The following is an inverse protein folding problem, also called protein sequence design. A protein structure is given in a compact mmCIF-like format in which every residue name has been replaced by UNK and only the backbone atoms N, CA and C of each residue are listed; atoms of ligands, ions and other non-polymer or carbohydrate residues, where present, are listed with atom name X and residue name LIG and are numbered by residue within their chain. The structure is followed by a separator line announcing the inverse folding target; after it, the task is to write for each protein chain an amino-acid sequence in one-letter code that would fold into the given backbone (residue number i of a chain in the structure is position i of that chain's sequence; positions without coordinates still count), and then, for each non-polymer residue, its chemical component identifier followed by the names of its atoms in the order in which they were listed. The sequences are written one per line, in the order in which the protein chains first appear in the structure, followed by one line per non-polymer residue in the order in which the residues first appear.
data_IF_893958980608
#
_entry.id   IF_893958980608
#
_cell.length_a   1.000
_cell.length_b   1.000
_cell.length_c   1.000
_cell.angle_alpha   90.00
_cell.angle_beta   90.00
_cell.angle_gamma   90.00
#
_symmetry.space_group_name_H-M   'P 1'
#
loop_
_entity.id
_entity.type
_entity.pdbx_description
1 polymer ?
#
# COMPACT_ATOMS: atom_id res chain seq x y z
N UNK A 1 -33.80 0.65 3.06
CA UNK A 1 -34.03 -0.67 2.79
C UNK A 1 -32.92 -1.16 3.15
N UNK A 2 -32.53 -1.93 4.08
CA UNK A 2 -31.35 -2.67 4.71
C UNK A 2 -30.27 -3.50 4.07
N UNK A 3 -30.51 -3.54 2.97
CA UNK A 3 -29.69 -4.45 2.07
C UNK A 3 -28.50 -3.68 1.69
N UNK A 4 -27.23 -4.76 2.41
CA UNK A 4 -25.92 -4.02 2.10
C UNK A 4 -25.52 -4.83 0.77
N UNK A 5 -25.69 -4.00 -0.13
CA UNK A 5 -25.09 -4.49 -1.89
C UNK A 5 -23.92 -5.09 -2.12
N UNK A 6 -23.02 -4.23 -1.10
CA UNK A 6 -21.30 -4.41 -1.38
C UNK A 6 -20.96 -5.47 -0.63
N UNK A 7 -21.73 -5.87 0.17
CA UNK A 7 -21.56 -7.55 0.95
C UNK A 7 -22.51 -8.45 0.01
N UNK A 8 -23.19 -7.99 -0.50
CA UNK A 8 -24.19 -9.27 -1.52
C UNK A 8 -23.13 -9.39 -2.81
N UNK A 9 -22.92 -8.20 -3.12
CA UNK A 9 -21.78 -8.35 -4.36
C UNK A 9 -20.56 -9.49 -3.75
N UNK A 10 -20.07 -8.91 -2.90
CA UNK A 10 -18.57 -9.83 -2.57
C UNK A 10 -18.96 -11.41 -2.07
N UNK A 11 -20.04 -11.52 -1.94
CA UNK A 11 -20.80 -12.95 -1.81
C UNK A 11 -20.62 -13.87 -3.45
N UNK A 12 -21.14 -12.57 -4.25
CA UNK A 12 -21.24 -13.41 -5.76
C UNK A 12 -19.75 -13.38 -6.06
N UNK A 13 -19.26 -12.86 -5.83
CA UNK A 13 -17.51 -12.89 -6.37
C UNK A 13 -16.79 -13.87 -6.23
N UNK A 14 -17.22 -14.22 -4.83
CA UNK A 14 -16.62 -15.61 -4.03
C UNK A 14 -17.22 -16.67 -4.73
N UNK A 15 -18.34 -16.92 -4.73
CA UNK A 15 -19.07 -17.75 -5.83
C UNK A 15 -18.27 -18.32 -7.45
N UNK A 16 -18.21 -16.95 -7.84
CA UNK A 16 -17.64 -16.60 -9.32
C UNK A 16 -16.67 -17.22 -9.23
N UNK A 17 -15.63 -17.09 -8.18
CA UNK A 17 -14.27 -17.92 -8.51
C UNK A 17 -13.75 -19.00 -7.67
N UNK A 18 -15.02 -19.77 -7.24
CA UNK A 18 -15.16 -20.95 -6.83
C UNK A 18 -15.51 -21.76 -7.73
N UNK A 19 -16.50 -21.39 -8.47
CA UNK A 19 -16.96 -21.90 -9.85
C UNK A 19 -15.75 -21.28 -11.23
N UNK A 20 -14.43 -21.06 -10.62
CA UNK A 20 -14.06 -20.53 -11.90
C UNK A 20 -14.30 -19.46 -13.21
N UNK A 21 -15.04 -18.75 -12.58
CA UNK A 21 -15.92 -17.87 -13.66
C UNK A 21 -15.63 -16.69 -13.59
N UNK A 22 -13.99 -16.19 -13.29
CA UNK A 22 -13.87 -14.88 -12.94
C UNK A 22 -13.34 -14.82 -14.10
N UNK A 23 -13.46 -13.14 -14.99
CA UNK A 23 -12.76 -12.36 -16.21
C UNK A 23 -11.26 -12.53 -16.25
N UNK A 24 -10.50 -13.26 -17.09
CA UNK A 24 -8.96 -13.60 -17.54
C UNK A 24 -8.21 -12.49 -16.73
N UNK A 25 -8.25 -11.20 -17.43
CA UNK A 25 -7.82 -10.08 -17.24
C UNK A 25 -7.57 -9.98 -15.12
N UNK A 26 -8.34 -9.47 -14.89
CA UNK A 26 -8.58 -9.91 -13.18
C UNK A 26 -7.45 -11.09 -12.70
N UNK A 27 -7.95 -12.51 -13.28
CA UNK A 27 -7.83 -13.50 -12.51
C UNK A 27 -5.92 -13.60 -12.80
N UNK A 28 -5.69 -13.38 -14.08
CA UNK A 28 -4.12 -13.08 -13.84
C UNK A 28 -3.07 -11.94 -13.18
N UNK A 29 -4.20 -11.23 -12.97
CA UNK A 29 -3.78 -10.15 -12.06
C UNK A 29 -3.12 -10.55 -10.61
N UNK A 30 -4.47 -11.68 -10.30
CA UNK A 30 -4.66 -12.35 -8.78
C UNK A 30 -3.62 -13.21 -8.64
N UNK A 31 -3.34 -14.29 -10.12
CA UNK A 31 -2.31 -14.82 -10.43
C UNK A 31 -0.78 -14.39 -9.85
N UNK A 32 -0.26 -12.92 -10.00
CA UNK A 32 0.97 -13.24 -9.92
C UNK A 32 1.02 -12.98 -8.11
N UNK A 33 0.15 -12.41 -7.65
CA UNK A 33 0.07 -12.61 -6.26
C UNK A 33 0.16 -13.74 -5.45
N UNK A 34 0.16 -15.11 -6.48
CA UNK A 34 0.31 -16.48 -5.63
C UNK A 34 1.28 -16.74 -6.19
N UNK A 35 2.69 -15.98 -7.12
CA UNK A 35 3.97 -16.31 -7.21
C UNK A 35 4.56 -15.52 -6.61
N UNK A 36 4.40 -14.39 -6.73
CA UNK A 36 5.20 -13.47 -6.27
C UNK A 36 5.09 -12.64 -4.96
N UNK A 37 3.81 -13.03 -4.12
CA UNK A 37 3.18 -11.92 -3.19
C UNK A 37 3.11 -10.61 -3.63
N UNK A 38 3.34 -10.65 -4.98
CA UNK A 38 2.94 -8.60 -5.55
C UNK A 38 2.08 -8.85 -6.98
N UNK A 39 1.50 -8.35 -7.36
CA UNK A 39 0.78 -7.85 -8.25
C UNK A 39 1.41 -7.61 -9.97
N UNK A 40 2.76 -7.47 -9.93
CA UNK A 40 3.17 -7.37 -11.75
C UNK A 40 4.51 -8.32 -11.20
N UNK A 41 4.24 -10.04 -10.98
CA UNK A 41 5.50 -10.40 -10.74
C UNK A 41 6.95 -10.41 -10.59
N UNK A 42 7.33 -8.80 -9.78
CA UNK A 42 8.46 -8.90 -9.28
C UNK A 42 8.93 -9.24 -8.76
N UNK A 43 10.05 -9.41 -8.76
CA UNK A 43 11.00 -10.33 -8.32
C UNK A 43 11.78 -9.49 -7.11
N UNK A 44 12.20 -10.15 -6.21
CA UNK A 44 13.14 -9.26 -4.82
C UNK A 44 14.03 -8.20 -5.24
N UNK A 45 14.93 -9.22 -6.17
CA UNK A 45 15.92 -8.34 -6.26
C UNK A 45 16.25 -7.15 -7.65
N UNK A 46 14.93 -7.58 -8.45
CA UNK A 46 14.10 -6.59 -9.16
C UNK A 46 13.59 -5.49 -8.61
N UNK A 47 12.62 -5.56 -7.29
CA UNK A 47 12.54 -4.51 -6.34
C UNK A 47 13.58 -3.75 -6.14
N UNK A 48 14.66 -4.56 -5.19
CA UNK A 48 15.83 -3.78 -4.71
C UNK A 48 16.04 -2.88 -5.64
N UNK A 49 16.90 -3.15 -7.14
CA UNK A 49 17.12 -2.72 -7.76
C UNK A 49 16.66 -1.08 -8.57
N UNK A 50 15.23 -1.54 -8.16
CA UNK A 50 14.08 -0.29 -8.38
C UNK A 50 14.61 0.56 -7.28
N UNK A 51 14.69 0.09 -6.24
CA UNK A 51 14.65 1.04 -5.14
C UNK A 51 16.38 1.96 -4.68
N UNK A 52 17.36 1.44 -5.41
CA UNK A 52 18.50 1.85 -5.33
C UNK A 52 18.38 2.48 -6.36
N UNK A 53 17.82 2.56 -7.54
CA UNK A 53 17.93 3.50 -8.46
C UNK A 53 16.94 4.92 -8.24
N UNK A 54 16.01 4.60 -7.81
CA UNK A 54 14.92 5.45 -7.23
C UNK A 54 15.89 6.55 -5.83
N UNK A 55 16.33 5.68 -4.76
CA UNK A 55 17.55 6.50 -4.31
C UNK A 55 18.52 7.46 -4.61
N UNK A 56 18.80 7.03 -6.07
CA UNK A 56 20.35 7.78 -6.64
C UNK A 56 19.52 8.99 -7.75
N UNK A 57 17.76 8.64 -8.30
CA UNK A 57 17.06 10.09 -8.25
C UNK A 57 16.86 10.82 -7.38
N UNK A 58 16.16 10.79 -6.03
CA UNK A 58 16.40 11.22 -5.14
C UNK A 58 17.99 11.99 -4.42
N UNK A 59 18.92 11.66 -4.69
CA UNK A 59 19.93 12.04 -4.67
C UNK A 59 20.18 13.37 -5.67
N UNK A 60 19.82 13.29 -6.53
CA UNK A 60 19.59 14.66 -7.26
C UNK A 60 19.25 15.75 -6.48
N UNK A 61 18.11 15.78 -6.02
CA UNK A 61 17.54 16.78 -4.71
C UNK A 61 18.44 16.96 -3.73
N UNK A 62 18.62 15.76 -2.73
CA UNK A 62 19.19 15.69 -1.71
C UNK A 62 20.23 14.48 -1.85
N UNK A 63 21.48 14.91 -1.60
CA UNK A 63 22.44 13.91 -2.16
C UNK A 63 22.73 13.08 -0.92
N UNK A 64 22.23 13.54 0.29
CA UNK A 64 22.45 12.35 1.82
C UNK A 64 21.86 11.59 2.02
N UNK A 65 20.15 11.71 0.89
CA UNK A 65 19.19 10.99 0.86
C UNK A 65 19.67 9.64 0.76
N UNK A 66 18.84 8.38 1.44
CA UNK A 66 18.63 7.42 1.59
C UNK A 66 17.52 6.44 1.75
N UNK A 67 17.04 5.51 1.11
CA UNK A 67 15.98 4.85 1.09
C UNK A 67 16.40 3.17 2.06
N UNK A 68 15.52 3.67 3.45
CA UNK A 68 16.56 2.54 4.10
C UNK A 68 15.61 1.40 3.80
N UNK A 69 16.33 0.23 3.90
CA UNK A 69 15.57 -1.23 3.69
C UNK A 69 16.05 -2.56 4.90
N UNK A 70 15.03 -2.64 5.10
CA UNK A 70 15.11 -3.97 6.52
C UNK A 70 15.37 -3.27 7.81
N UNK A 71 14.89 -1.65 7.78
CA UNK A 71 15.75 -1.26 9.09
C UNK A 71 14.59 -1.63 10.65
N UNK A 72 15.29 -2.31 11.44
CA UNK A 72 14.56 -2.70 12.49
C UNK A 72 13.77 -1.17 13.01
N UNK A 73 12.71 -1.55 13.69
CA UNK A 73 12.32 -0.41 14.97
C UNK A 73 12.01 1.08 14.23
N UNK A 74 12.15 0.84 13.15
CA UNK A 74 12.05 2.50 12.26
C UNK A 74 10.08 3.14 12.77
N UNK A 75 9.66 4.15 12.93
CA UNK A 75 8.67 4.97 12.89
C UNK A 75 7.39 3.76 12.14
N UNK A 76 7.83 4.25 11.01
CA UNK A 76 7.04 3.43 9.90
C UNK A 76 7.63 2.18 9.03
N UNK A 77 6.88 1.23 8.37
CA UNK A 77 6.86 0.66 7.39
C UNK A 77 6.12 0.96 6.29
N UNK A 78 6.78 2.24 5.25
CA UNK A 78 6.03 2.29 4.05
C UNK A 78 5.93 1.39 2.74
N UNK A 79 4.11 0.94 2.59
CA UNK A 79 4.38 -0.01 1.96
C UNK A 79 3.32 0.56 0.58
N UNK A 80 4.00 -0.07 -0.75
CA UNK A 80 3.50 0.67 -2.23
C UNK A 80 2.44 -0.49 -3.03
N UNK A 81 2.23 0.15 -3.95
CA UNK A 81 1.31 -0.54 -4.92
C UNK A 81 2.48 -0.99 -5.81
N UNK A 82 2.67 -2.59 -6.64
CA UNK A 82 3.28 -3.01 -8.05
C UNK A 82 3.36 -2.08 -8.79
N UNK A 83 2.64 -1.30 -9.24
CA UNK A 83 2.60 -0.32 -10.17
C UNK A 83 3.98 0.71 -10.21
N UNK A 84 3.86 1.10 -8.69
CA UNK A 84 4.91 2.38 -8.72
C UNK A 84 6.44 2.17 -9.35
N UNK A 85 6.66 0.59 -8.85
CA UNK A 85 7.87 1.04 -9.21
C UNK A 85 8.23 0.66 -11.17
N UNK A 86 7.26 0.19 -11.00
CA UNK A 86 7.53 0.05 -12.58
C UNK A 86 7.00 1.05 -13.89
N UNK A 87 5.86 1.70 -13.03
CA UNK A 87 5.30 2.78 -14.32
C UNK A 87 4.84 3.93 -13.35
N UNK A 88 5.39 4.02 -11.80
CA UNK A 88 5.42 5.82 -11.43
C UNK A 88 6.28 5.91 -10.23
N UNK A 89 7.54 5.81 -10.76
CA UNK A 89 8.92 5.53 -10.23
C UNK A 89 8.96 6.91 -8.82
N UNK A 90 8.67 7.57 -9.94
CA UNK A 90 8.79 9.58 -8.85
C UNK A 90 8.11 9.56 -7.89
N UNK A 91 6.54 8.38 -7.64
CA UNK A 91 6.35 8.60 -6.33
C UNK A 91 6.76 8.44 -5.21
N UNK A 92 7.54 6.87 -5.14
CA UNK A 92 8.53 6.43 -4.41
C UNK A 92 9.73 7.57 -3.75
N UNK A 93 10.05 7.93 -4.68
CA UNK A 93 11.47 9.32 -4.44
C UNK A 93 10.95 10.05 -3.73
N UNK A 94 9.96 10.87 -4.45
CA UNK A 94 9.17 12.14 -4.05
C UNK A 94 8.73 11.66 -2.49
N UNK A 95 8.56 10.55 -2.34
CA UNK A 95 7.86 10.12 -0.72
C UNK A 95 9.02 10.47 0.04
N UNK A 96 9.73 9.80 -0.24
CA UNK A 96 11.84 9.54 0.12
C UNK A 96 12.15 10.98 0.56
N UNK A 97 11.92 12.02 -0.49
CA UNK A 97 12.46 13.14 -0.09
C UNK A 97 11.41 14.36 1.05
N UNK A 98 10.40 13.96 0.65
CA UNK A 98 9.50 14.18 1.72
C UNK A 98 10.21 13.87 3.24
N UNK A 99 9.92 12.70 3.23
CA UNK A 99 10.52 11.80 4.29
C UNK A 99 11.69 12.58 5.41
N UNK A 100 12.55 12.65 4.51
CA UNK A 100 13.23 12.96 4.68
C UNK A 100 13.88 14.78 5.26
N UNK A 101 13.14 15.39 4.93
CA UNK A 101 12.72 16.70 4.38
C UNK A 101 12.10 16.78 6.40
N UNK A 102 11.02 15.84 6.76
CA UNK A 102 10.16 15.65 7.89
C UNK A 102 11.01 15.11 8.97
N UNK A 103 12.07 14.41 8.83
CA UNK A 103 12.89 14.19 9.58
C UNK A 103 12.43 12.73 9.97
N UNK A 104 11.54 11.99 9.62
CA UNK A 104 10.68 10.94 9.91
C UNK A 104 11.73 9.99 10.07
N UNK A 105 11.53 8.47 11.19
CA UNK A 105 12.39 7.20 10.69
C UNK A 105 11.44 6.65 9.92
N UNK A 106 11.90 5.51 8.83
CA UNK A 106 11.03 5.05 8.02
C UNK A 106 11.96 3.76 7.32
N UNK A 107 11.11 2.36 7.02
CA UNK A 107 11.45 1.55 5.88
C UNK A 107 10.55 1.12 5.11
N UNK A 108 11.80 0.07 4.10
CA UNK A 108 10.96 -0.50 2.93
C UNK A 108 11.14 -1.81 3.13
N UNK A 109 10.32 -2.78 2.87
CA UNK A 109 10.94 -4.18 3.43
C UNK A 109 11.65 -4.47 1.69
N UNK A 110 12.74 -5.11 1.92
CA UNK A 110 13.14 -6.24 0.47
C UNK A 110 12.92 -7.12 0.01
N UNK A 111 12.14 -7.82 1.19
CA UNK A 111 10.61 -8.88 0.54
C UNK A 111 9.55 -8.91 0.61
N UNK A 112 8.60 -9.98 0.31
CA UNK A 112 7.20 -9.64 0.54
C UNK A 112 6.56 -9.19 1.16
N UNK A 113 5.90 -8.03 1.36
CA UNK A 113 5.20 -7.25 2.15
C UNK A 113 5.22 -6.17 1.92
N UNK A 114 5.87 -5.57 0.75
CA UNK A 114 6.43 -4.03 -0.12
C UNK A 114 4.84 -3.44 -0.82
N UNK A 115 4.45 -4.88 -1.74
CA UNK A 115 3.35 -5.00 -2.47
C UNK A 115 1.75 -4.71 -1.57
N UNK A 116 1.17 -3.88 -1.03
CA UNK A 116 -0.18 -3.64 -0.57
C UNK A 116 -1.22 -3.60 -1.92
N UNK A 117 -1.09 -4.07 -2.81
CA UNK A 117 -1.91 -4.53 -4.24
C UNK A 117 -3.10 -5.43 -3.82
N UNK A 118 -3.83 -5.46 -3.71
CA UNK A 118 -5.01 -6.76 -3.44
C UNK A 118 -5.83 -6.62 -4.47
N UNK A 119 -5.52 -7.40 -5.74
CA UNK A 119 -6.59 -7.75 -6.42
C UNK A 119 -7.56 -8.74 -6.41
N UNK A 120 -6.85 -9.21 -5.43
CA UNK A 120 -8.06 -10.59 -5.16
C UNK A 120 -9.21 -10.65 -3.96
N UNK A 121 -9.36 -9.15 -4.06
CA UNK A 121 -10.77 -8.62 -3.41
C UNK A 121 -11.91 -8.94 -4.74
N UNK A 122 -11.04 -8.33 -5.89
CA UNK A 122 -12.47 -8.55 -6.87
C UNK A 122 -12.30 -9.68 -7.87
N UNK A 123 -11.30 -10.56 -7.49
CA UNK A 123 -11.54 -11.83 -8.01
C UNK A 123 -12.30 -12.75 -6.94
N UNK A 124 -12.20 -12.49 -6.12
CA UNK A 124 -13.45 -13.33 -5.04
C UNK A 124 -12.55 -14.43 -3.99
N UNK A 125 -11.13 -14.33 -4.28
CA UNK A 125 -10.01 -14.82 -3.76
C UNK A 125 -9.60 -14.22 -2.25
N UNK A 126 -10.64 -14.65 -1.21
CA UNK A 126 -10.38 -14.11 0.00
C UNK A 126 -9.27 -15.01 1.02
N UNK A 127 -9.06 -16.22 0.30
CA UNK A 127 -7.93 -17.25 0.87
C UNK A 127 -6.50 -16.25 0.36
N UNK A 128 -6.41 -15.92 -0.76
CA UNK A 128 -5.10 -14.84 -1.24
C UNK A 128 -4.86 -13.80 -1.06
N UNK A 129 -6.02 -12.94 -0.55
CA UNK A 129 -6.61 -11.64 -0.13
C UNK A 129 -5.50 -11.63 1.61
N UNK A 130 -6.22 -13.12 2.20
CA UNK A 130 -5.85 -13.26 3.52
C UNK A 130 -4.10 -13.22 3.72
N UNK A 131 -3.66 -13.94 2.65
CA UNK A 131 -2.46 -14.34 2.73
C UNK A 131 -1.58 -12.82 2.64
N UNK A 132 -1.73 -12.10 1.59
CA UNK A 132 -1.36 -10.87 1.24
C UNK A 132 -1.58 -9.94 2.48
N UNK A 133 -2.49 -9.97 3.44
CA UNK A 133 -3.10 -8.64 4.55
C UNK A 133 -1.95 -9.48 5.76
N UNK A 134 -2.07 -10.78 5.81
CA UNK A 134 -0.99 -11.55 6.92
C UNK A 134 0.40 -11.09 6.92
N UNK A 135 1.31 -11.09 5.39
CA UNK A 135 2.37 -10.95 4.58
C UNK A 135 3.06 -9.53 5.06
N UNK A 136 2.15 -9.02 4.91
CA UNK A 136 2.42 -6.71 5.79
C UNK A 136 2.40 -7.25 7.09
N UNK A 137 1.45 -7.63 7.79
CA UNK A 137 1.66 -7.44 9.24
C UNK A 137 2.81 -8.29 9.88
N UNK A 138 2.81 -9.41 9.32
CA UNK A 138 3.89 -10.10 9.43
C UNK A 138 5.32 -9.58 9.34
N UNK A 139 5.82 -8.89 7.99
CA UNK A 139 6.85 -8.08 7.66
C UNK A 139 7.27 -6.90 9.35
N UNK A 140 6.14 -5.89 9.05
CA UNK A 140 5.58 -5.00 9.84
C UNK A 140 6.23 -5.26 11.39
N UNK A 141 5.80 -6.28 11.56
CA UNK A 141 6.44 -7.24 13.09
C UNK A 141 7.50 -7.28 13.10
N UNK A 142 8.10 -8.22 11.88
CA UNK A 142 9.57 -8.71 11.99
C UNK A 142 10.03 -7.51 11.86
N UNK A 143 10.42 -6.80 11.18
CA UNK A 143 10.96 -5.28 11.68
C UNK A 143 10.36 -4.67 12.50
N UNK A 144 9.74 -4.93 13.68
CA UNK A 144 9.58 -4.23 14.64
C UNK A 144 8.68 -2.64 14.58
N UNK A 145 7.87 -2.52 13.51
CA UNK A 145 8.10 -1.21 13.34
C UNK A 145 6.57 -1.03 14.05
N UNK A 146 6.72 0.94 14.29
CA UNK A 146 5.68 0.75 15.15
C UNK A 146 4.15 1.12 14.14
N UNK A 147 4.24 1.27 12.71
CA UNK A 147 2.46 1.47 12.28
C UNK A 147 3.00 1.11 10.18
N UNK A 148 2.14 1.01 9.73
CA UNK A 148 2.06 0.69 8.85
C UNK A 148 1.53 2.17 7.48
N UNK A 149 2.50 2.80 7.08
CA UNK A 149 2.15 4.20 6.10
C UNK A 149 1.79 3.31 4.38
N UNK A 150 0.29 3.23 4.12
CA UNK A 150 0.58 2.56 2.79
C UNK A 150 -0.17 3.93 2.30
N UNK A 151 0.62 3.59 0.99
CA UNK A 151 0.97 4.63 -0.36
C UNK A 151 -0.74 4.85 -1.01
N UNK A 152 -0.83 4.98 -1.99
CA UNK A 152 -1.85 5.82 -2.93
C UNK A 152 -3.39 5.23 -2.99
N UNK A 153 -2.60 3.97 -3.00
CA UNK A 153 -4.16 3.24 -3.09
C UNK A 153 -5.25 3.00 -2.30
N UNK A 154 -6.39 3.56 -2.79
CA UNK A 154 -7.78 3.10 -2.19
C UNK A 154 -7.77 2.17 -2.11
N UNK A 155 -7.87 0.97 -2.91
CA UNK A 155 -8.41 -0.58 -3.56
C UNK A 155 -7.41 -1.41 -2.10
N UNK A 156 -6.08 -1.24 -2.35
CA UNK A 156 -5.27 -1.69 -1.40
C UNK A 156 -5.68 -1.16 -0.01
N UNK A 157 -5.74 -0.08 0.72
CA UNK A 157 -6.17 0.27 1.58
C UNK A 157 -7.46 -0.21 2.29
N UNK A 158 -8.45 -0.36 1.68
CA UNK A 158 -9.42 -1.04 2.20
C UNK A 158 -9.56 -2.78 1.95
N UNK A 159 -9.08 -3.24 0.92
CA UNK A 159 -8.59 -4.60 1.38
C UNK A 159 -7.83 -4.94 2.69
N UNK A 160 -6.68 -4.34 2.67
CA UNK A 160 -5.82 -4.52 3.84
C UNK A 160 -6.55 -3.81 4.91
N UNK A 161 -7.10 -2.63 5.02
CA UNK A 161 -7.70 -2.19 6.22
C UNK A 161 -8.99 -2.54 7.13
N UNK A 162 -10.06 -3.23 5.79
CA UNK A 162 -10.98 -3.16 6.27
C UNK A 162 -11.66 -4.54 5.73
N UNK A 163 -12.05 -5.13 4.64
CA UNK A 163 -11.85 -6.62 3.91
C UNK A 163 -11.34 -7.64 4.80
N UNK A 164 -9.98 -7.55 4.46
CA UNK A 164 -9.26 -8.24 5.27
C UNK A 164 -9.48 -8.48 6.69
N UNK A 165 -9.45 -7.52 7.38
CA UNK A 165 -9.56 -7.41 8.76
C UNK A 165 -11.41 -8.61 9.14
N UNK A 166 -12.19 -8.21 8.18
CA UNK A 166 -13.31 -9.23 8.90
C UNK A 166 -13.07 -10.78 8.21
N UNK A 167 -12.91 -10.97 6.88
CA UNK A 167 -12.01 -11.88 6.74
C UNK A 167 -11.16 -12.44 7.28
N UNK A 168 -10.44 -12.24 8.14
CA UNK A 168 -9.35 -12.67 9.49
C UNK A 168 -10.07 -13.21 10.70
N UNK A 169 -11.48 -12.96 10.83
CA UNK A 169 -11.60 -12.31 11.93
C UNK A 169 -10.89 -11.31 13.16
N UNK A 170 -10.24 -10.50 12.67
CA UNK A 170 -9.33 -9.60 13.88
C UNK A 170 -10.77 -8.71 13.86
N UNK A 171 -10.43 -8.62 15.29
CA UNK A 171 -10.60 -7.35 15.93
C UNK A 171 -10.08 -5.78 15.87
N UNK A 172 -8.74 -6.31 15.53
CA UNK A 172 -7.83 -4.82 15.47
C UNK A 172 -7.02 -5.63 14.13
N UNK A 173 -5.84 -4.40 14.14
CA UNK A 173 -4.92 -4.40 13.10
C UNK A 173 -4.25 -4.97 14.23
N UNK A 174 -2.90 -5.76 14.04
CA UNK A 174 -1.50 -5.91 14.71
C UNK A 174 -0.63 -5.46 14.81
N UNK A 175 -0.81 -4.28 14.09
CA UNK A 175 0.26 -2.95 13.99
C UNK A 175 -0.82 -1.85 13.32
N UNK A 176 -0.92 -0.83 13.81
CA UNK A 176 -1.56 0.21 13.62
C UNK A 176 -1.40 0.60 11.89
N UNK A 177 -2.46 1.04 11.23
CA UNK A 177 -2.18 1.24 9.67
C UNK A 177 -2.59 2.66 9.51
N UNK A 178 -1.92 3.16 8.44
CA UNK A 178 -2.40 4.53 7.87
C UNK A 178 -2.49 4.60 6.51
N UNK A 179 -3.13 5.59 6.03
CA UNK A 179 -2.91 5.96 4.44
C UNK A 179 -2.26 6.73 4.66
N UNK A 180 -1.37 7.12 3.46
CA UNK A 180 -0.47 7.98 3.36
C UNK A 180 -1.31 9.80 2.92
N UNK A 181 -1.99 9.74 2.66
CA UNK A 181 -3.05 11.29 2.89
C UNK A 181 -3.18 11.60 4.16
N UNK A 182 -3.37 10.78 4.67
CA UNK A 182 -3.62 11.06 6.68
C UNK A 182 -2.66 11.02 7.04
N UNK A 183 -1.09 10.52 6.62
CA UNK A 183 0.01 10.76 6.92
C UNK A 183 0.86 11.99 6.67
N UNK A 184 0.77 12.42 5.38
CA UNK A 184 0.96 13.96 4.91
C UNK A 184 0.18 14.91 5.92
N UNK A 185 -0.72 14.73 5.90
CA UNK A 185 -1.80 15.70 7.18
C UNK A 185 -1.30 15.78 7.95
N UNK A 186 -0.96 14.67 8.83
CA UNK A 186 -0.01 14.56 10.44
C UNK A 186 0.82 15.45 10.20
N UNK A 187 2.20 15.05 9.70
CA UNK A 187 3.30 15.83 8.77
C UNK A 187 3.18 17.43 8.39
N UNK A 188 2.06 17.59 8.13
CA UNK A 188 1.60 19.49 8.05
C UNK A 188 1.30 19.60 9.07
N UNK A 189 0.63 18.83 9.82
CA UNK A 189 -0.42 19.26 11.29
C UNK A 189 0.49 19.90 11.80
N UNK A 190 1.84 18.72 11.86
CA UNK A 190 2.60 18.89 13.29
C UNK A 190 4.17 19.95 12.75
N UNK A 191 3.75 20.80 11.79
CA UNK A 191 4.82 21.11 11.11
C UNK A 191 5.76 20.96 10.86
N UNK A 192 6.22 19.42 10.62
CA UNK A 192 7.38 18.87 10.02
C UNK A 192 7.51 18.90 8.56
N UNK A 193 6.66 19.64 7.37
CA UNK A 193 6.68 19.70 6.01
C UNK A 193 5.65 21.20 5.90
N UNK A 194 6.54 21.77 5.48
CA UNK A 194 5.83 23.37 4.83
C UNK A 194 5.22 23.10 3.55
N UNK A 195 4.38 23.85 2.91
CA UNK A 195 4.20 24.28 1.71
C UNK A 195 4.57 25.38 1.27
N UNK A 196 5.72 25.05 -0.01
CA UNK A 196 6.32 25.80 -0.50
C UNK A 196 5.76 26.97 -1.14
N UNK A 197 4.81 26.74 -1.72
CA UNK A 197 3.97 27.90 -2.65
C UNK A 197 2.62 27.09 -2.40
N UNK A 198 1.52 28.29 -2.62
CA UNK A 198 0.38 27.87 -3.25
C UNK A 198 -0.39 27.99 -4.50
N UNK A 199 -0.98 26.90 -4.63
CA UNK A 199 -1.79 26.57 -5.37
C UNK A 199 -2.70 27.91 -5.66
N UNK A 200 -2.74 28.59 -7.09
CA UNK A 200 -3.77 29.73 -7.54
C UNK A 200 -4.88 29.48 -8.47
N UNK A 201 -4.90 27.80 -9.33
CA UNK A 201 -5.75 27.87 -10.15
C UNK A 201 -6.96 27.29 -9.59
N UNK A 202 -7.62 27.40 -10.21
CA UNK A 202 -9.43 26.43 -9.91
C UNK A 202 -8.85 24.72 -9.95
N UNK A 203 -8.99 24.02 -8.70
CA UNK A 203 -9.20 22.62 -8.14
C UNK A 203 -10.38 22.02 -8.28
N UNK A 204 -10.83 20.80 -8.70
CA UNK A 204 -12.05 19.66 -8.29
C UNK A 204 -11.40 18.78 -7.77
N UNK A 205 -11.89 18.61 -6.29
CA UNK A 205 -11.36 17.36 -5.53
C UNK A 205 -12.87 16.34 -6.18
N UNK A 206 -11.98 15.01 -6.23
CA UNK A 206 -12.58 13.39 -6.33
C UNK A 206 -12.59 12.83 -5.50
N UNK A 207 -13.47 12.69 -4.39
CA UNK A 207 -13.21 11.60 -3.15
C UNK A 207 -12.65 10.17 -3.81
N UNK A 208 -11.36 9.48 -3.47
CA UNK A 208 -11.49 8.53 -3.71
C UNK A 208 -12.66 7.37 -2.89
N UNK A 209 -13.36 6.93 -3.18
CA UNK A 209 -15.06 5.64 -3.05
C UNK A 209 -13.93 4.75 -1.57
N UNK A 210 -13.00 4.52 -2.04
CA UNK A 210 -12.64 3.46 -1.10
C UNK A 210 -11.84 3.75 0.34
N UNK A 211 -11.26 5.11 0.23
CA UNK A 211 -10.92 5.30 1.54
C UNK A 211 -11.88 6.62 2.31
N UNK A 212 -12.36 7.03 1.69
CA UNK A 212 -13.75 7.73 2.41
C UNK A 212 -14.76 7.22 3.14
N UNK A 213 -15.17 6.00 1.86
CA UNK A 213 -16.64 5.17 2.84
C UNK A 213 -16.04 3.71 2.95
N UNK A 214 -15.10 3.70 3.34
CA UNK A 214 -14.20 1.88 3.57
C UNK A 214 -13.96 2.65 5.20
N UNK A 215 -14.59 3.26 5.73
CA UNK A 215 -14.21 3.96 7.42
C UNK A 215 -15.78 4.28 8.04
#
# INVERSE_FOLDING_TARGET
VGIDTGYVMSLVRRICHRLGVVPLYIQDTAHSHSGTMNQMWVKDDEWVDSLVWQEDEARGEIPTLRIPFDKEGADFLYSVIAPEPKFRTQLIYQAAVIFDQAGVDWTMPSSPGWDNSDMCMFTGDYEMMGRLKRCHFEMAQKLKVKRIVMGECGHAFRSVYDVGNRWLGWKNHPVPIVHSVEFFWELLTEGKIKLAKKFDEPVTIHDPCNIIRGR
#
